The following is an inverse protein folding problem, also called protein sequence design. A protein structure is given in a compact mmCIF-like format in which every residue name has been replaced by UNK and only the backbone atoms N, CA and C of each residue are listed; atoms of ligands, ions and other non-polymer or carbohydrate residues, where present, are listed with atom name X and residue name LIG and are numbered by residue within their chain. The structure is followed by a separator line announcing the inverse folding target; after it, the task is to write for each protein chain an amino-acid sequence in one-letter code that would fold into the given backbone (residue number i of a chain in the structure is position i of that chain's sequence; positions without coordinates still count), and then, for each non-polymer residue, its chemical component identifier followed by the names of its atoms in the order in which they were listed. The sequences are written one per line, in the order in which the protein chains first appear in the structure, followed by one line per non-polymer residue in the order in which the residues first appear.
data_IF_192775371802
#
_entry.id   IF_192775371802
#
_cell.length_a   1.000
_cell.length_b   1.000
_cell.length_c   1.000
_cell.angle_alpha   90.00
_cell.angle_beta   90.00
_cell.angle_gamma   90.00
#
_symmetry.space_group_name_H-M   'P 1'
#
loop_
_entity.id
_entity.type
_entity.pdbx_description
1 polymer ?
#
# COMPACT_ATOMS: atom_id res chain seq x y z
N UNK A 1 16.41 -10.09 -15.45
CA UNK A 1 16.03 -9.97 -13.99
C UNK A 1 16.42 -10.75 -13.38
N UNK A 2 15.86 -10.72 -11.63
CA UNK A 2 16.44 -11.75 -10.84
C UNK A 2 14.52 -11.90 -10.40
N UNK A 3 14.30 -13.29 -10.70
CA UNK A 3 13.30 -14.24 -10.46
C UNK A 3 12.93 -14.87 -8.94
N UNK A 4 12.09 -14.38 -8.50
CA UNK A 4 12.05 -15.32 -7.40
C UNK A 4 12.22 -16.65 -7.70
N UNK A 5 12.09 -17.85 -6.70
CA UNK A 5 12.44 -19.21 -7.12
C UNK A 5 10.99 -19.56 -6.68
N UNK A 6 10.63 -20.99 -7.77
CA UNK A 6 9.40 -21.86 -7.41
C UNK A 6 9.13 -21.83 -6.09
N UNK A 7 10.07 -22.21 -5.42
CA UNK A 7 9.82 -22.47 -3.61
C UNK A 7 9.16 -21.66 -3.28
N UNK A 8 9.28 -20.47 -3.07
CA UNK A 8 9.15 -18.85 -2.33
C UNK A 8 7.73 -18.74 -2.85
N UNK A 9 7.57 -18.90 -4.56
CA UNK A 9 5.94 -18.72 -4.91
C UNK A 9 4.94 -19.79 -4.32
N UNK A 10 5.39 -21.41 -4.21
CA UNK A 10 4.73 -22.17 -3.52
C UNK A 10 4.82 -22.02 -2.00
N UNK A 11 5.36 -20.98 -1.02
CA UNK A 11 5.34 -20.61 0.18
C UNK A 11 4.33 -19.43 0.24
N UNK A 12 4.45 -18.86 -0.91
CA UNK A 12 3.00 -17.95 -0.87
C UNK A 12 1.45 -18.61 -0.77
N UNK A 13 1.99 -19.25 -1.66
CA UNK A 13 0.83 -20.23 -2.05
C UNK A 13 -0.22 -20.73 -0.63
N UNK A 14 1.06 -21.49 0.16
CA UNK A 14 0.55 -22.61 1.18
C UNK A 14 0.53 -21.15 2.45
N UNK A 15 0.48 -19.65 2.53
CA UNK A 15 0.01 -18.88 3.32
C UNK A 15 -1.06 -18.07 2.79
N UNK A 16 -2.13 -18.68 1.28
CA UNK A 16 -2.77 -17.90 0.89
C UNK A 16 -2.84 -16.83 0.45
N UNK A 17 -1.21 -16.12 -0.18
CA UNK A 17 -0.74 -15.61 -1.12
C UNK A 17 -0.55 -15.80 -2.62
N UNK A 18 -1.43 -14.84 -3.19
CA UNK A 18 -0.83 -14.78 -4.66
C UNK A 18 -0.81 -13.22 -5.24
N UNK A 19 -0.90 -11.89 -3.87
CA UNK A 19 -0.23 -10.75 -4.41
C UNK A 19 1.18 -10.49 -3.99
N UNK A 20 2.40 -10.63 -5.10
CA UNK A 20 4.16 -10.66 -4.42
C UNK A 20 4.48 -10.28 -5.90
N UNK A 21 5.95 -9.86 -6.04
CA UNK A 21 6.47 -9.73 -6.71
C UNK A 21 6.98 -11.10 -7.37
N UNK A 22 6.92 -11.27 -8.88
CA UNK A 22 7.54 -12.43 -9.19
C UNK A 22 9.33 -12.46 -9.71
N UNK A 23 9.46 -10.89 -10.39
CA UNK A 23 10.55 -10.90 -10.87
C UNK A 23 11.23 -9.33 -10.96
N UNK A 24 12.29 -8.82 -10.12
CA UNK A 24 12.57 -7.35 -10.07
C UNK A 24 14.16 -7.07 -10.99
N UNK A 25 14.69 -6.25 -11.98
CA UNK A 25 15.43 -5.62 -12.50
C UNK A 25 15.17 -4.11 -12.31
N UNK A 26 16.61 -3.73 -12.85
CA UNK A 26 16.71 -2.21 -13.22
C UNK A 26 15.89 -1.80 -13.80
N UNK A 27 15.47 -2.07 -14.77
CA UNK A 27 14.12 -1.02 -15.86
C UNK A 27 12.95 -1.88 -16.32
N UNK A 28 12.77 -3.12 -15.07
CA UNK A 28 11.51 -3.94 -15.26
C UNK A 28 10.91 -4.66 -13.85
N UNK A 29 9.79 -4.33 -13.51
CA UNK A 29 9.91 -5.82 -12.73
C UNK A 29 8.20 -6.40 -13.05
N UNK A 30 7.60 -7.35 -12.77
CA UNK A 30 6.96 -7.96 -13.04
C UNK A 30 6.39 -8.28 -11.40
N UNK A 31 4.86 -8.54 -11.04
CA UNK A 31 4.02 -8.31 -10.20
C UNK A 31 2.87 -9.23 -10.49
N UNK A 32 2.35 -10.06 -9.55
CA UNK A 32 1.60 -11.06 -10.15
C UNK A 32 0.31 -10.09 -8.57
N UNK A 33 -1.11 -10.68 -8.87
CA UNK A 33 -2.33 -10.55 -8.23
C UNK A 33 -3.77 -11.34 -8.95
N UNK A 34 -3.13 -12.14 -8.00
CA UNK A 34 -4.62 -13.23 -8.61
C UNK A 34 -4.20 -13.90 -9.36
N UNK A 35 -5.03 -14.03 -10.63
CA UNK A 35 -4.81 -14.74 -12.09
C UNK A 35 -4.37 -13.61 -13.22
N UNK A 36 -3.66 -12.81 -12.65
CA UNK A 36 -2.95 -12.14 -13.51
C UNK A 36 -1.88 -11.59 -13.17
N UNK A 37 -1.14 -10.76 -13.89
CA UNK A 37 0.36 -10.16 -13.92
C UNK A 37 0.40 -8.51 -14.82
N UNK A 38 1.40 -7.91 -13.89
CA UNK A 38 1.98 -6.14 -14.63
C UNK A 38 2.93 -6.71 -15.05
N UNK A 39 3.73 -6.20 -15.69
CA UNK A 39 4.82 -5.98 -16.13
C UNK A 39 5.12 -4.31 -16.41
N UNK A 40 5.77 -3.60 -14.93
CA UNK A 40 6.15 -2.25 -14.94
C UNK A 40 7.16 -2.33 -15.60
N UNK A 41 7.80 -1.25 -17.03
CA UNK A 41 9.08 -1.10 -17.38
C UNK A 41 9.11 0.35 -17.99
N UNK A 42 10.34 0.63 -18.37
CA UNK A 42 11.05 1.79 -18.44
C UNK A 42 11.04 2.33 -19.90
N UNK A 43 11.22 1.46 -20.73
CA UNK A 43 11.72 0.84 -21.96
C UNK A 43 10.42 1.70 -22.74
N UNK A 44 10.53 2.11 -24.24
CA UNK A 44 9.57 3.11 -25.04
C UNK A 44 8.90 2.06 -25.26
N UNK A 45 9.22 1.12 -25.91
CA UNK A 45 8.58 -0.31 -26.28
C UNK A 45 8.27 -1.31 -25.40
N UNK A 46 7.01 -1.84 -25.41
CA UNK A 46 6.74 -3.36 -24.13
C UNK A 46 8.00 -4.43 -24.42
N UNK A 47 8.82 -4.46 -23.82
CA UNK A 47 9.65 -5.77 -24.21
C UNK A 47 8.77 -7.23 -24.21
N UNK A 48 8.40 -7.56 -25.61
CA UNK A 48 8.09 -9.13 -25.21
C UNK A 48 8.40 -9.85 -24.75
N UNK A 49 9.77 -10.20 -25.18
CA UNK A 49 10.29 -11.35 -24.26
C UNK A 49 10.24 -11.30 -22.11
N UNK A 50 9.93 -10.40 -22.37
CA UNK A 50 9.36 -10.52 -20.93
C UNK A 50 8.37 -11.67 -20.69
N UNK A 51 7.26 -11.70 -21.62
CA UNK A 51 6.20 -12.45 -21.75
C UNK A 51 6.72 -13.93 -21.52
N UNK A 52 7.29 -14.48 -22.65
CA UNK A 52 8.01 -15.59 -22.91
C UNK A 52 8.64 -16.07 -21.49
N UNK A 53 9.38 -14.93 -20.67
CA UNK A 53 10.15 -15.58 -19.59
C UNK A 53 9.26 -15.85 -18.56
N UNK A 54 7.93 -14.83 -18.48
CA UNK A 54 6.91 -15.16 -17.18
C UNK A 54 6.07 -16.50 -17.57
N UNK A 55 6.01 -16.79 -19.01
CA UNK A 55 5.33 -18.20 -19.23
C UNK A 55 6.43 -19.34 -18.17
N UNK A 56 7.14 -19.52 -19.16
CA UNK A 56 8.77 -20.53 -18.61
C UNK A 56 8.64 -20.04 -17.21
N UNK A 57 8.34 -19.20 -16.50
CA UNK A 57 8.53 -19.15 -15.00
C UNK A 57 7.60 -19.90 -14.37
N UNK A 58 6.30 -19.24 -14.78
CA UNK A 58 4.98 -19.76 -14.61
C UNK A 58 4.42 -21.49 -14.40
N UNK A 59 5.22 -22.38 -15.39
CA UNK A 59 5.43 -23.48 -15.72
C UNK A 59 6.03 -24.15 -14.81
N UNK A 60 7.14 -23.66 -14.35
CA UNK A 60 8.26 -23.91 -13.20
C UNK A 60 7.53 -24.11 -11.84
N UNK A 61 6.95 -23.03 -11.83
CA UNK A 61 6.25 -22.64 -10.34
C UNK A 61 5.00 -22.85 -10.46
N UNK A 62 4.44 -24.23 -11.44
CA UNK A 62 2.56 -24.17 -11.22
C UNK A 62 2.17 -23.01 -11.01
N UNK A 63 2.38 -21.76 -11.41
CA UNK A 63 1.47 -20.76 -11.17
C UNK A 63 0.62 -20.89 -12.54
N UNK A 64 -0.99 -20.69 -12.75
CA UNK A 64 -1.60 -20.01 -13.91
C UNK A 64 -1.91 -18.90 -13.88
N UNK A 65 -1.61 -18.12 -14.47
CA UNK A 65 -2.12 -16.68 -15.23
C UNK A 65 -3.16 -16.86 -16.71
N UNK A 66 -4.31 -16.49 -16.39
CA UNK A 66 -5.41 -16.31 -17.32
C UNK A 66 -5.16 -14.32 -18.15
N UNK A 67 -4.00 -13.84 -17.38
CA UNK A 67 -3.95 -12.46 -18.31
C UNK A 67 -2.87 -11.82 -17.69
N UNK A 68 -1.91 -11.09 -18.54
CA UNK A 68 -0.66 -10.00 -18.85
C UNK A 68 -1.29 -8.76 -18.86
N UNK A 69 -0.65 -8.06 -18.62
CA UNK A 69 -0.54 -6.70 -18.67
C UNK A 69 0.95 -6.06 -18.64
N UNK A 70 1.24 -4.90 -19.41
CA UNK A 70 2.44 -4.02 -19.48
C UNK A 70 2.03 -2.79 -18.71
N UNK A 71 3.09 -2.18 -18.16
CA UNK A 71 2.70 -0.65 -17.87
C UNK A 71 3.71 0.16 -17.94
N UNK A 72 3.94 1.10 -18.86
CA UNK A 72 5.67 1.93 -18.74
C UNK A 72 5.03 2.72 -17.73
N UNK A 73 6.57 2.68 -17.13
CA UNK A 73 6.62 3.99 -16.01
C UNK A 73 6.90 5.31 -16.81
N UNK A 74 6.94 5.96 -16.54
CA UNK A 74 6.90 7.00 -17.03
C UNK A 74 7.37 8.16 -15.74
N UNK A 75 8.70 8.93 -16.35
CA UNK A 75 9.33 9.32 -15.65
C UNK A 75 8.63 11.23 -15.21
N UNK A 76 7.83 11.76 -15.88
CA UNK A 76 6.77 12.97 -15.47
C UNK A 76 6.03 12.87 -14.71
N UNK A 77 6.43 13.68 -13.84
CA UNK A 77 5.12 13.74 -12.53
C UNK A 77 4.08 13.87 -12.95
N UNK A 78 2.69 12.85 -12.47
CA UNK A 78 1.32 13.05 -12.95
C UNK A 78 0.89 12.49 -14.03
N UNK A 79 1.68 11.94 -15.06
CA UNK A 79 1.18 11.22 -16.07
C UNK A 79 2.16 9.70 -15.23
N UNK A 80 0.75 8.46 -15.77
CA UNK A 80 1.18 7.00 -15.80
C UNK A 80 0.04 6.86 -17.11
N UNK A 81 0.61 6.06 -18.08
CA UNK A 81 0.39 5.46 -19.13
C UNK A 81 -0.70 4.53 -18.87
N UNK A 82 -1.85 4.05 -19.09
CA UNK A 82 -2.80 2.83 -18.99
C UNK A 82 -2.11 1.45 -19.11
N UNK A 83 -2.00 0.82 -18.44
CA UNK A 83 -1.75 -0.48 -18.96
C UNK A 83 -2.28 -1.13 -20.32
N UNK A 84 -1.21 -1.82 -21.04
CA UNK A 84 -1.82 -2.41 -21.85
C UNK A 84 -2.19 -3.97 -21.64
N UNK A 85 -3.35 -4.59 -22.50
CA UNK A 85 -3.46 -5.67 -22.33
C UNK A 85 -2.27 -6.59 -23.21
N UNK A 86 -1.28 -7.88 -22.76
CA UNK A 86 -0.69 -8.67 -23.35
C UNK A 86 -1.58 -10.20 -24.20
N UNK A 87 -1.43 -10.21 -24.95
CA UNK A 87 -1.71 -11.49 -25.36
C UNK A 87 -3.36 -11.41 -25.43
N UNK A 88 -4.01 -12.70 -25.15
CA UNK A 88 -5.04 -12.66 -24.74
C UNK A 88 -5.77 -12.64 -23.60
N UNK A 89 -5.82 -11.50 -23.08
CA UNK A 89 -6.24 -10.76 -21.71
C UNK A 89 -7.21 -10.06 -22.17
N UNK A 90 -8.54 -10.36 -22.04
CA UNK A 90 -10.08 -9.88 -22.67
C UNK A 90 -10.62 -9.64 -21.11
N UNK A 91 -11.78 -8.61 -21.31
CA UNK A 91 -12.18 -7.81 -20.41
C UNK A 91 -13.33 -9.00 -19.78
N UNK A 92 -13.24 -9.28 -18.08
CA UNK A 92 -13.23 -7.90 -17.63
C UNK A 92 -11.69 -7.88 -16.77
N UNK A 93 -11.14 -6.56 -16.98
CA UNK A 93 -9.76 -5.96 -16.02
C UNK A 93 -9.82 -6.24 -15.05
N UNK A 94 -11.14 -6.56 -14.00
CA UNK A 94 -10.56 -6.62 -12.93
C UNK A 94 -10.36 -8.34 -12.24
N UNK A 95 -9.98 -8.27 -11.69
CA UNK A 95 -9.86 -9.34 -10.21
C UNK A 95 -9.51 -9.40 -9.21
N UNK A 96 -9.68 -10.15 -8.26
CA UNK A 96 -9.57 -10.75 -6.56
C UNK A 96 -7.74 -11.33 -6.84
N UNK A 97 -6.58 -10.57 -5.77
CA UNK A 97 -5.82 -11.03 -5.33
C UNK A 97 -5.71 -11.33 -3.92
N UNK A 98 -5.06 -12.09 -3.19
CA UNK A 98 -4.91 -12.66 -1.65
C UNK A 98 -3.64 -11.78 -1.23
N UNK A 99 -3.97 -11.52 -0.05
CA UNK A 99 -2.52 -11.54 1.08
C UNK A 99 -2.77 -11.65 2.23
N UNK A 100 -1.66 -13.29 2.61
CA UNK A 100 -2.06 -14.02 3.49
C UNK A 100 -4.04 -14.40 4.50
N UNK A 101 -4.79 -14.82 3.38
CA UNK A 101 -5.84 -14.91 3.30
C UNK A 101 -7.16 -14.15 3.34
N UNK A 102 -6.72 -12.47 2.94
CA UNK A 102 -7.71 -11.50 3.07
C UNK A 102 -7.22 -10.99 1.16
N UNK A 103 -8.77 -10.96 0.87
CA UNK A 103 -9.24 -10.40 -0.70
C UNK A 103 -8.80 -8.83 -0.80
N UNK A 104 -8.70 -8.70 -1.78
CA UNK A 104 -8.66 -7.64 -2.55
C UNK A 104 -8.88 -7.41 -3.91
N UNK A 105 -9.83 -6.45 -4.49
CA UNK A 105 -9.98 -6.22 -5.87
C UNK A 105 -8.85 -5.37 -6.19
N UNK A 106 -8.74 -6.37 -7.54
CA UNK A 106 -7.42 -5.57 -8.42
C UNK A 106 -8.53 -5.02 -9.34
N UNK A 107 -8.12 -4.12 -9.91
CA UNK A 107 -8.09 -3.44 -11.60
C UNK A 107 -6.59 -3.35 -12.09
N UNK A 108 -6.68 -4.14 -13.01
CA UNK A 108 -5.26 -4.05 -13.75
C UNK A 108 -5.12 -3.09 -15.26
N UNK A 109 -6.49 -2.40 -15.22
CA UNK A 109 -6.28 -1.15 -16.20
C UNK A 109 -6.36 0.05 -15.40
N UNK A 110 -6.30 0.43 -14.11
CA UNK A 110 -5.70 1.67 -13.28
C UNK A 110 -4.32 1.71 -13.65
N UNK A 111 -4.26 3.21 -13.43
CA UNK A 111 -2.65 4.10 -14.24
C UNK A 111 -2.08 3.52 -13.10
N UNK A 112 -1.78 4.45 -11.97
CA UNK A 112 -0.45 4.15 -10.84
C UNK A 112 -0.63 2.82 -10.41
N UNK A 113 -1.61 2.48 -9.78
CA UNK A 113 -1.47 1.29 -8.70
C UNK A 113 -3.15 0.98 -9.31
N UNK A 114 -2.79 -0.78 -9.13
CA UNK A 114 -3.90 -1.63 -9.26
C UNK A 114 -4.64 -1.95 -8.36
N UNK A 115 -4.78 -1.79 -7.05
CA UNK A 115 -5.90 -1.40 -5.64
C UNK A 115 -4.72 -2.34 -4.47
N UNK A 116 -3.30 -2.58 -4.78
CA UNK A 116 -2.60 -3.04 -3.88
C UNK A 116 -1.34 -2.91 -3.91
N UNK A 117 -0.52 -2.19 -2.86
CA UNK A 117 0.59 -1.86 -2.47
C UNK A 117 1.58 -3.31 -1.55
N UNK A 118 1.97 -3.67 -2.91
CA UNK A 118 2.43 -5.26 -2.33
C UNK A 118 4.04 -5.09 -1.42
N UNK A 119 4.46 -4.25 -1.78
CA UNK A 119 5.37 -3.97 -0.73
C UNK A 119 4.69 -3.27 0.81
N UNK A 120 3.92 -2.86 1.34
CA UNK A 120 3.34 -2.55 2.72
C UNK A 120 2.88 -4.47 3.11
N UNK A 121 3.11 -5.06 2.44
CA UNK A 121 2.36 -6.66 3.32
C UNK A 121 3.06 -7.17 4.84
N UNK A 122 4.22 -5.98 5.14
CA UNK A 122 4.98 -6.67 6.12
C UNK A 122 4.65 -5.95 7.08
N UNK A 123 4.02 -4.42 6.82
CA UNK A 123 3.18 -3.73 7.60
C UNK A 123 2.17 -4.20 7.84
N UNK A 124 0.84 -4.29 6.66
CA UNK A 124 -0.19 -5.21 6.87
C UNK A 124 -0.21 -6.36 8.08
N UNK A 125 0.45 -7.46 7.75
CA UNK A 125 0.86 -8.23 8.85
C UNK A 125 1.25 -7.97 10.26
N UNK A 126 1.79 -6.66 10.51
CA UNK A 126 2.23 -5.93 11.81
C UNK A 126 0.64 -5.67 12.37
N UNK A 127 -0.12 -4.93 11.45
CA UNK A 127 -1.80 -4.46 11.61
C UNK A 127 -2.05 -5.59 12.50
N UNK A 128 -2.35 -6.09 11.16
CA UNK A 128 -3.25 -7.74 11.44
C UNK A 128 -2.82 -8.68 12.91
N UNK A 129 -1.55 -8.66 13.30
CA UNK A 129 -1.36 -9.50 14.32
C UNK A 129 -1.27 -8.59 15.30
N UNK A 130 -1.10 -6.93 15.57
CA UNK A 130 -0.63 -6.58 16.67
C UNK A 130 -2.31 -5.24 16.90
N UNK A 131 -3.11 -4.92 16.14
CA UNK A 131 -4.13 -3.72 16.15
C UNK A 131 -5.12 -4.36 16.88
N UNK A 132 -5.02 -3.22 18.28
CA UNK A 132 -6.52 -3.42 19.28
C UNK A 132 -6.94 -2.34 19.18
N UNK A 133 -8.39 -1.85 19.53
CA UNK A 133 -8.82 -0.70 19.38
C UNK A 133 -9.16 -0.43 18.31
N UNK A 134 -8.69 1.57 17.84
CA UNK A 134 -8.86 1.61 17.16
C UNK A 134 -7.88 2.30 15.71
N UNK A 135 -8.12 2.30 14.81
CA UNK A 135 -7.17 2.10 13.66
C UNK A 135 -7.46 3.83 12.70
N UNK A 136 -6.35 4.54 12.82
CA UNK A 136 -6.52 5.58 11.83
C UNK A 136 -5.80 5.74 10.56
N UNK A 137 -6.78 5.24 9.61
CA UNK A 137 -5.72 5.07 7.94
C UNK A 137 -6.02 6.23 7.26
N UNK A 138 -4.90 7.01 7.29
CA UNK A 138 -4.81 8.12 6.36
C UNK A 138 -4.34 8.25 4.60
N UNK A 139 -4.91 8.45 3.70
CA UNK A 139 -4.18 8.45 2.43
C UNK A 139 -4.63 7.03 2.42
N UNK A 140 -5.56 6.66 2.66
CA UNK A 140 -6.44 5.11 3.00
C UNK A 140 -6.43 4.29 1.65
N UNK A 141 -6.21 4.94 0.53
CA UNK A 141 -6.35 4.27 -0.87
C UNK A 141 -7.73 3.47 -0.55
N UNK A 142 -7.40 1.95 -1.12
CA UNK A 142 -8.56 0.96 -1.10
C UNK A 142 -8.71 0.34 0.05
N UNK A 143 -7.81 1.07 1.19
CA UNK A 143 -8.61 0.52 2.67
C UNK A 143 -7.90 -0.86 3.22
N UNK A 144 -6.70 -1.21 2.62
CA UNK A 144 -5.90 -2.03 2.34
C UNK A 144 -5.98 -2.81 4.05
N UNK A 145 -4.72 -1.47 4.91
CA UNK A 145 -4.24 -1.78 5.72
C UNK A 145 -5.80 -1.93 6.94
N UNK A 146 -7.08 -1.28 6.91
CA UNK A 146 -8.46 -1.40 7.37
C UNK A 146 -8.81 -2.44 7.33
N UNK A 147 -8.54 -3.14 6.33
CA UNK A 147 -9.25 -4.47 5.99
C UNK A 147 -8.27 -5.71 7.42
N UNK A 148 -6.76 -5.29 7.28
CA UNK A 148 -6.68 -5.76 8.01
C UNK A 148 -6.58 -5.75 9.89
N UNK A 149 -6.75 -4.51 9.60
CA UNK A 149 -7.10 -4.29 11.14
C UNK A 149 -8.96 -4.75 11.61
N UNK A 150 -9.24 -4.59 10.49
CA UNK A 150 -10.86 -4.91 10.47
C UNK A 150 -10.78 -6.53 10.89
N UNK A 151 -10.22 -7.62 10.24
CA UNK A 151 -9.91 -8.69 10.66
C UNK A 151 -9.84 -9.12 11.68
N UNK A 152 -8.88 -8.35 12.32
CA UNK A 152 -8.24 -8.44 13.92
C UNK A 152 -9.40 -8.02 14.96
N UNK A 153 -10.88 -7.67 14.67
CA UNK A 153 -11.49 -7.27 15.51
C UNK A 153 -11.49 -5.83 15.66
N UNK A 154 -10.50 -4.32 14.59
CA UNK A 154 -10.33 -3.58 15.82
C UNK A 154 -11.41 -2.18 14.60
N UNK A 155 -11.45 -1.21 15.23
CA UNK A 155 -12.63 -0.25 14.41
C UNK A 155 -11.41 0.81 13.43
N UNK A 156 -12.49 0.84 12.55
CA UNK A 156 -11.08 1.61 11.56
C UNK A 156 -11.96 3.21 11.28
N UNK A 157 -10.92 4.18 10.93
CA UNK A 157 -11.21 5.83 10.60
C UNK A 157 -10.80 5.76 9.02
N UNK A 158 -11.26 5.63 8.01
CA UNK A 158 -10.57 5.89 6.57
C UNK A 158 -11.12 6.75 6.18
N UNK A 159 -9.51 8.04 5.74
CA UNK A 159 -9.39 9.47 5.35
C UNK A 159 -8.67 9.06 4.13
N UNK A 160 -9.30 9.15 2.45
CA UNK A 160 -8.91 9.69 1.66
C UNK A 160 -9.77 10.40 0.43
N UNK A 161 -9.13 11.41 0.19
CA UNK A 161 -9.69 12.36 -1.14
C UNK A 161 -10.66 12.18 -1.96
N UNK A 162 -10.16 10.57 -2.93
CA UNK A 162 -10.72 10.05 -3.50
C UNK A 162 -11.84 9.40 -3.27
N UNK A 163 -13.06 9.85 -3.44
CA UNK A 163 -14.34 8.75 -2.98
C UNK A 163 -14.14 7.22 -4.11
N UNK A 164 -14.14 7.11 -4.77
CA UNK A 164 -13.81 5.99 -5.51
C UNK A 164 -12.89 5.06 -5.09
N UNK A 165 -11.71 5.60 -4.39
CA UNK A 165 -10.64 4.52 -3.53
C UNK A 165 -11.75 3.55 -2.64
N UNK A 166 -12.23 4.97 -1.60
CA UNK A 166 -12.85 4.32 -0.42
C UNK A 166 -14.37 3.52 -0.71
N UNK A 167 -14.76 3.82 -1.96
CA UNK A 167 -15.62 2.49 -2.38
C UNK A 167 -15.05 1.66 -2.49
N UNK A 168 -13.84 1.66 -3.57
CA UNK A 168 -13.12 0.44 -3.30
C UNK A 168 -13.09 -0.30 -2.21
N UNK A 169 -12.46 0.87 -1.27
CA UNK A 169 -12.81 0.07 0.28
C UNK A 169 -13.63 -0.83 0.86
N UNK A 170 -14.53 -0.17 0.90
CA UNK A 170 -15.67 -0.58 0.89
C UNK A 170 -16.32 -1.96 0.77
N UNK A 171 -16.27 -2.14 -0.92
CA UNK A 171 -15.85 -3.68 -1.62
C UNK A 171 -14.82 -4.78 -0.89
N UNK A 172 -13.42 -3.81 -0.84
CA UNK A 172 -12.97 -4.99 0.17
C UNK A 172 -13.05 -5.58 1.45
N UNK A 173 -13.77 -4.71 2.11
CA UNK A 173 -14.41 -5.10 3.39
C UNK A 173 -15.55 -6.14 2.93
N UNK A 174 -16.30 -6.05 2.65
CA UNK A 174 -17.07 -6.89 1.86
C UNK A 174 -16.83 -7.98 1.25
N UNK A 175 -15.53 -8.32 0.45
CA UNK A 175 -14.98 -9.89 -0.06
C UNK A 175 -14.32 -10.53 1.16
N UNK A 176 -14.32 -9.63 2.17
CA UNK A 176 -13.94 -10.63 3.28
C UNK A 176 -14.81 -10.60 4.34
N UNK A 177 -15.87 -10.44 3.96
CA UNK A 177 -17.20 -10.83 5.16
C UNK A 177 -16.92 -9.88 6.41
N UNK A 178 -16.07 -8.83 6.00
CA UNK A 178 -16.47 -7.63 7.07
C UNK A 178 -17.09 -6.55 7.23
N UNK A 179 -18.14 -6.45 8.14
CA UNK A 179 -19.16 -5.33 8.45
C UNK A 179 -18.71 -3.97 7.87
N UNK A 180 -19.54 -2.76 7.46
CA UNK A 180 -18.68 -1.65 7.30
C UNK A 180 -19.32 -0.98 8.88
N UNK A 181 -20.24 -1.29 9.06
CA UNK A 181 -20.89 -0.94 10.54
C UNK A 181 -20.23 0.12 11.86
N UNK A 182 -19.18 -0.23 11.99
CA UNK A 182 -18.06 -0.09 12.77
C UNK A 182 -16.97 0.78 11.96
N UNK A 183 -16.75 0.89 11.02
CA UNK A 183 -15.96 1.55 10.70
C UNK A 183 -16.71 3.00 9.83
N UNK A 184 -15.69 3.60 9.80
CA UNK A 184 -15.69 5.35 8.80
C UNK A 184 -15.07 5.50 7.72
N UNK A 185 -15.67 5.91 6.93
CA UNK A 185 -15.26 6.32 5.41
C UNK A 185 -15.35 7.67 5.38
N UNK A 186 -14.31 8.63 4.62
CA UNK A 186 -14.12 9.79 4.54
C UNK A 186 -13.84 10.22 3.88
N UNK A 187 -14.44 10.95 2.49
CA UNK A 187 -13.56 11.32 1.24
C UNK A 187 -13.26 12.71 1.55
N UNK A 188 -12.36 12.89 2.22
CA UNK A 188 -11.86 14.53 2.77
C UNK A 188 -10.83 14.35 2.31
N UNK A 189 -9.66 15.75 2.83
CA UNK A 189 -8.40 16.29 3.18
C UNK A 189 -8.33 15.74 4.42
N UNK A 190 -6.80 15.05 4.48
CA UNK A 190 -6.35 14.70 5.62
C UNK A 190 -5.94 16.34 6.79
N UNK A 191 -5.16 16.88 5.88
CA UNK A 191 -4.98 18.07 6.26
C UNK A 191 -6.05 18.98 6.88
N UNK A 192 -7.11 18.95 6.73
CA UNK A 192 -8.96 19.41 7.13
C UNK A 192 -9.36 18.40 8.47
N UNK A 193 -9.22 17.25 7.92
CA UNK A 193 -9.91 16.29 9.17
C UNK A 193 -8.89 16.14 10.38
N UNK A 194 -7.76 16.22 10.72
CA UNK A 194 -6.41 15.99 11.48
C UNK A 194 -7.17 16.96 12.59
N UNK A 195 -7.11 18.18 12.51
CA UNK A 195 -7.37 19.39 13.10
C UNK A 195 -8.91 19.07 14.11
N UNK A 196 -9.94 18.88 13.20
CA UNK A 196 -11.00 18.69 13.67
C UNK A 196 -11.23 17.48 14.75
N UNK A 197 -10.40 16.26 14.38
CA UNK A 197 -10.36 15.16 15.32
C UNK A 197 -9.23 15.79 16.73
N UNK A 198 -8.30 15.92 16.31
CA UNK A 198 -7.46 16.65 17.82
C UNK A 198 -8.38 17.73 18.33
N UNK A 199 -9.11 18.48 18.08
CA UNK A 199 -10.22 19.56 18.90
C UNK A 199 -11.59 18.62 19.49
N UNK A 200 -11.78 17.53 18.54
CA UNK A 200 -12.68 16.88 19.59
C UNK A 200 -12.25 16.05 20.25
N UNK A 201 -10.96 15.67 20.54
CA UNK A 201 -10.57 14.92 21.84
C UNK A 201 -10.19 13.46 20.82
N UNK A 202 -10.28 13.02 19.87
CA UNK A 202 -10.07 11.53 19.19
C UNK A 202 -9.38 11.22 18.94
N UNK A 203 -8.69 10.12 19.98
CA UNK A 203 -7.79 9.15 19.88
C UNK A 203 -7.71 7.95 18.87
N UNK A 204 -6.11 7.39 18.60
CA UNK A 204 -6.08 6.15 17.75
C UNK A 204 -5.01 5.73 18.80
N UNK A 205 -5.15 3.85 18.73
CA UNK A 205 -4.34 3.07 19.30
C UNK A 205 -2.99 2.50 17.93
N UNK A 206 -4.07 2.77 17.17
CA UNK A 206 -2.75 2.89 15.81
C UNK A 206 -3.11 4.12 14.73
N UNK A 207 -2.15 4.24 13.92
CA UNK A 207 -2.06 5.22 12.93
C UNK A 207 -1.07 5.24 11.61
N UNK A 208 -1.80 4.64 10.56
CA UNK A 208 -1.07 4.68 9.44
C UNK A 208 -0.85 5.80 8.80
N UNK A 209 -0.12 6.72 8.29
CA UNK A 209 0.36 7.97 7.81
C UNK A 209 1.31 7.38 6.52
N UNK A 210 0.66 7.21 5.29
CA UNK A 210 1.08 6.84 4.15
C UNK A 210 0.74 7.76 3.13
N UNK A 211 1.43 9.14 2.61
CA UNK A 211 0.72 9.83 2.04
C UNK A 211 1.75 9.64 0.44
N UNK A 212 0.85 10.08 -0.53
CA UNK A 212 1.22 10.03 -1.65
C UNK A 212 2.77 11.53 -1.68
N UNK A 213 4.05 11.44 -2.51
CA UNK A 213 4.65 11.90 -2.87
C UNK A 213 4.52 13.49 -2.94
N UNK A 214 2.85 13.53 -3.96
CA UNK A 214 2.74 15.01 -4.44
C UNK A 214 0.82 14.56 -4.59
N UNK A 215 -0.27 15.62 -3.91
CA UNK A 215 -1.91 15.55 -4.20
C UNK A 215 -1.96 17.30 -4.11
N UNK A 216 -3.19 17.19 -5.15
CA UNK A 216 -4.02 18.08 -4.50
C UNK A 216 -4.87 17.82 -3.93
N UNK A 217 -5.13 19.03 -2.85
CA UNK A 217 -6.30 18.81 -2.16
C UNK A 217 -7.26 19.74 -2.25
N UNK A 218 -8.04 19.83 -1.14
CA UNK A 218 -9.06 20.80 -1.20
C UNK A 218 -9.22 22.15 -1.79
N UNK A 219 -9.64 23.36 -2.51
CA UNK A 219 -8.97 24.78 -2.73
C UNK A 219 -8.05 24.82 -3.00
N UNK A 220 -7.67 23.73 -4.15
CA UNK A 220 -6.13 24.16 -4.76
C UNK A 220 -5.20 24.02 -4.03
N UNK A 221 -5.10 23.65 -2.91
CA UNK A 221 -3.87 23.36 -1.63
C UNK A 221 -3.15 21.90 -2.37
N UNK A 222 -1.81 22.55 -2.39
CA UNK A 222 -0.31 21.23 -2.64
C UNK A 222 -0.19 20.61 -1.72
N UNK A 223 -0.26 19.24 -1.42
CA UNK A 223 0.86 18.71 -0.58
C UNK A 223 2.07 18.00 -1.26
N UNK A 224 3.25 18.92 -0.39
CA UNK A 224 4.04 18.15 -1.03
C UNK A 224 4.97 17.52 0.35
N UNK A 225 4.79 16.07 -0.20
CA UNK A 225 5.80 15.10 0.59
C UNK A 225 6.90 15.96 1.31
N UNK A 226 7.92 16.52 0.83
CA UNK A 226 9.25 16.84 1.50
C UNK A 226 9.07 18.27 2.64
N UNK A 227 8.12 18.63 2.33
CA UNK A 227 7.99 19.96 3.32
C UNK A 227 6.98 19.63 4.05
N UNK A 228 5.72 19.19 3.85
CA UNK A 228 4.55 18.90 4.68
C UNK A 228 4.84 17.90 5.80
N UNK A 229 5.63 16.60 5.26
CA UNK A 229 6.02 15.59 6.05
C UNK A 229 5.55 15.50 7.34
N UNK A 230 6.75 16.90 8.04
CA UNK A 230 6.82 16.73 9.46
C UNK A 230 5.54 17.49 9.91
N UNK A 231 4.80 18.61 9.48
CA UNK A 231 3.33 18.81 10.22
C UNK A 231 2.37 17.90 9.99
N UNK A 232 2.45 16.64 8.68
CA UNK A 232 1.14 15.19 9.14
C UNK A 232 1.61 14.76 10.30
N UNK A 233 3.19 14.25 10.58
CA UNK A 233 3.43 13.32 11.47
C UNK A 233 2.95 14.41 12.92
N UNK A 234 3.10 16.08 13.19
CA UNK A 234 2.54 16.61 14.07
C UNK A 234 1.40 16.29 14.48
N UNK A 235 0.26 16.47 13.26
CA UNK A 235 -1.30 16.54 12.99
C UNK A 235 -1.52 14.54 13.97
N UNK A 236 -1.28 14.23 13.16
CA UNK A 236 -1.35 12.46 13.95
C UNK A 236 -0.90 12.13 15.21
N UNK A 237 0.18 12.68 15.45
CA UNK A 237 0.45 12.46 17.33
C UNK A 237 -0.47 13.46 18.03
N UNK A 238 -1.08 14.55 17.50
CA UNK A 238 -2.09 14.79 18.24
C UNK A 238 -3.23 14.27 18.37
N UNK A 239 -3.79 13.13 17.59
CA UNK A 239 -4.75 12.35 17.46
C UNK A 239 -4.12 10.52 17.73
N UNK A 240 -2.73 10.80 18.42
CA UNK A 240 -2.49 9.39 19.06
C UNK A 240 -2.87 9.31 20.32
N UNK A 241 -3.14 7.85 20.86
CA UNK A 241 -3.27 7.25 22.24
C UNK A 241 -1.73 7.60 23.16
N UNK A 242 -1.58 7.30 24.29
CA UNK A 242 -0.26 6.90 24.74
C UNK A 242 -0.03 5.81 24.37
N UNK A 243 1.67 5.98 24.41
CA UNK A 243 1.50 4.14 23.50
C UNK A 243 1.15 3.66 22.33
N UNK A 244 0.61 4.78 21.35
CA UNK A 244 -0.01 4.37 19.82
C UNK A 244 1.15 3.90 19.08
N UNK A 245 0.98 3.25 18.28
CA UNK A 245 2.13 3.00 17.18
C UNK A 245 1.52 3.54 15.66
N UNK A 246 2.33 4.45 14.87
CA UNK A 246 1.90 5.13 13.96
C UNK A 246 3.28 4.49 13.25
N UNK A 247 2.56 4.11 11.77
CA UNK A 247 3.78 4.01 10.89
C UNK A 247 3.82 4.97 9.87
N UNK A 248 5.15 5.10 9.70
CA UNK A 248 5.66 6.49 8.77
C UNK A 248 5.66 5.74 7.44
N UNK A 249 5.34 6.09 6.75
CA UNK A 249 5.68 5.65 5.04
C UNK A 249 5.88 7.05 4.25
N UNK A 250 7.12 6.95 3.14
CA UNK A 250 7.25 7.46 2.32
C UNK A 250 7.53 6.77 1.12
N UNK A 251 6.67 6.68 -0.42
CA UNK A 251 7.31 6.56 -1.19
C UNK A 251 8.53 7.58 -2.29
N UNK A 252 9.60 7.84 -1.96
CA UNK A 252 10.06 9.16 -2.25
C UNK A 252 11.63 8.67 -1.84
N UNK A 253 12.82 8.95 -3.16
CA UNK A 253 14.28 8.89 -3.09
C UNK A 253 14.88 9.73 -2.38
N UNK A 254 13.86 10.58 -2.07
CA UNK A 254 14.43 11.47 -0.66
C UNK A 254 14.57 11.18 0.57
N UNK A 255 13.42 10.41 0.82
CA UNK A 255 13.46 9.57 2.00
C UNK A 255 13.89 8.15 2.45
N UNK A 256 14.27 7.85 3.77
CA UNK A 256 14.93 6.69 4.18
C UNK A 256 14.39 6.75 5.27
N UNK A 257 14.38 5.41 6.05
CA UNK A 257 13.85 4.79 7.41
C UNK A 257 14.83 6.06 8.43
N UNK A 258 16.03 6.48 8.23
CA UNK A 258 16.90 7.12 9.00
C UNK A 258 16.09 8.54 8.99
N UNK A 259 15.92 9.53 7.64
CA UNK A 259 15.23 10.49 7.62
C UNK A 259 13.52 10.57 8.77
N UNK A 260 13.50 9.42 8.50
CA UNK A 260 11.51 9.00 9.20
C UNK A 260 11.98 9.26 10.39
N UNK A 261 12.98 8.50 10.96
CA UNK A 261 13.20 8.63 12.35
C UNK A 261 13.43 10.12 13.05
N UNK A 262 14.32 10.53 12.25
CA UNK A 262 14.84 11.93 12.98
C UNK A 262 13.50 12.90 12.53
N UNK A 263 12.60 13.11 11.60
CA UNK A 263 11.66 13.61 11.61
C UNK A 263 10.66 13.08 13.06
N UNK A 264 10.11 11.51 12.91
CA UNK A 264 9.76 11.59 14.04
C UNK A 264 9.59 12.03 15.19
N UNK A 265 11.13 11.87 15.66
CA UNK A 265 11.55 12.07 16.87
C UNK A 265 11.72 13.79 16.84
N UNK A 266 12.17 14.57 16.17
CA UNK A 266 11.88 15.95 16.26
C UNK A 266 10.03 16.57 15.76
N UNK A 267 9.29 16.08 15.87
CA UNK A 267 8.00 15.82 15.88
C UNK A 267 7.08 15.65 17.44
N UNK A 268 7.74 14.31 17.66
CA UNK A 268 7.30 14.29 19.28
C UNK A 268 8.02 14.76 20.02
N UNK A 269 7.37 15.45 21.08
CA UNK A 269 7.87 16.09 22.31
C UNK A 269 8.59 14.82 23.56
N UNK A 270 8.40 13.67 23.00
CA UNK A 270 9.22 12.75 24.02
C UNK A 270 9.69 12.12 23.18
N UNK A 271 10.58 11.15 23.65
CA UNK A 271 11.62 10.21 22.99
C UNK A 271 10.59 8.82 22.87
N UNK A 272 10.33 9.17 21.81
CA UNK A 272 9.58 7.88 20.49
C UNK A 272 10.37 5.98 19.85
N UNK A 273 10.50 5.41 20.16
CA UNK A 273 10.79 4.46 20.26
C UNK A 273 10.19 3.88 18.38
N UNK A 274 11.57 3.23 17.99
CA UNK A 274 11.52 2.61 16.49
C UNK A 274 10.84 1.37 16.14
N UNK A 275 10.50 0.60 15.49
CA UNK A 275 10.93 -0.34 15.07
C UNK A 275 10.24 -0.40 13.29
N UNK A 276 11.29 -1.38 12.44
CA UNK A 276 11.65 -1.65 11.53
C UNK A 276 10.54 -2.69 11.11
N UNK A 277 10.12 -2.83 9.85
CA UNK A 277 8.94 -4.00 9.19
C UNK A 277 10.20 -4.75 8.99
N UNK A 278 9.76 -6.45 8.81
CA UNK A 278 10.24 -7.61 8.25
C UNK A 278 10.71 -7.25 6.74
N UNK A 279 12.08 -7.67 6.31
CA UNK A 279 12.30 -7.69 5.11
C UNK A 279 11.04 -8.78 4.14
N UNK A 280 10.66 -7.99 3.20
CA UNK A 280 10.18 -8.99 1.99
C UNK A 280 10.52 -9.72 1.04
N UNK A 281 10.70 -10.99 1.20
CA UNK A 281 11.72 -12.17 0.41
C UNK A 281 11.16 -11.92 -0.86
N UNK A 282 10.65 -11.29 -1.74
CA UNK A 282 9.99 -10.99 -3.18
C UNK A 282 10.48 -9.77 -3.60
N UNK A 283 10.62 -8.33 -2.45
CA UNK A 283 11.01 -7.25 -2.69
C UNK A 283 12.42 -6.71 -2.36
N UNK A 284 13.34 -6.23 -2.93
CA UNK A 284 14.61 -5.57 -2.40
C UNK A 284 14.05 -4.63 -1.64
N UNK A 285 15.16 -4.01 -0.66
CA UNK A 285 14.87 -3.06 0.72
C UNK A 285 14.91 -1.89 0.08
N UNK A 286 15.96 -2.20 -0.93
CA UNK A 286 16.01 -0.75 -1.91
C UNK A 286 14.34 0.00 -3.06
N UNK A 287 13.57 -0.90 -3.14
CA UNK A 287 12.46 -0.90 -3.91
C UNK A 287 10.94 -0.98 -3.33
N UNK A 288 10.95 -0.99 -2.74
CA UNK A 288 9.36 -0.50 -1.34
C UNK A 288 10.17 0.87 -1.17
N UNK A 289 8.73 1.39 -0.58
CA UNK A 289 8.21 2.24 0.10
C UNK A 289 9.39 2.57 1.75
N UNK A 290 9.76 3.77 1.68
CA UNK A 290 10.75 3.77 3.03
C UNK A 290 10.15 3.69 4.17
N UNK A 291 9.60 2.67 5.27
CA UNK A 291 8.59 2.58 6.66
C UNK A 291 9.52 2.43 7.69
N UNK A 292 8.81 3.09 8.98
CA UNK A 292 9.19 2.70 10.09
C UNK A 292 7.47 2.86 10.91
N UNK A 293 7.76 2.03 11.63
CA UNK A 293 7.14 1.85 13.08
C UNK A 293 7.53 3.06 14.14
N UNK A 294 6.60 3.72 14.79
CA UNK A 294 6.79 4.66 15.66
C UNK A 294 5.77 4.81 16.84
N UNK A 295 6.63 4.28 17.91
CA UNK A 295 5.59 3.93 19.43
C UNK A 295 6.10 5.36 19.68
N UNK A 296 4.72 5.99 19.99
CA UNK A 296 4.30 6.94 21.37
C UNK A 296 4.85 6.49 22.81
N UNK A 297 5.29 7.34 23.93
CA UNK A 297 6.00 7.15 25.27
C UNK A 297 4.20 7.07 25.87
N UNK A 298 4.06 5.93 26.13
CA UNK A 298 2.77 5.75 27.62
C UNK A 298 2.74 6.97 28.35
#
# INVERSE_FOLDING_TARGET
MKWISPALAQDFARAGTDAYRVADGQRCRIERFGDGAIASHCSVTTPLEIVDELARWCDRAGVSLRRTYARRLVTAPGRHDRPEALGNAAPPHNGIAREEGLSYEIDFMAGYSCGLFIDQRANRRRVRAGCSGRLLNLFCYTCSFSVAAAAAGAETVNIDLARSALDRGCRNFALNQLSTKCHRFIADDVLEVLPRFARRGEKFEWIVLDPPTFSRGHKGRILRLESDYGRLIEMACACASPGAMILLSANCSTFDTGKLKALGRARVGSNPSFLEPEPLPDIPSTRGASTVWMQIPG
#
